data_IF_523694954068
#
_entry.id   IF_523694954068
#
_cell.length_a   1.000
_cell.length_b   1.000
_cell.length_c   1.000
_cell.angle_alpha   90.00
_cell.angle_beta   90.00
_cell.angle_gamma   90.00
#
_symmetry.space_group_name_H-M   'P 1'
#
loop_
_entity.id
_entity.type
_entity.pdbx_description
1 polymer ?
#
# COMPACT_ATOMS: atom_id res chain seq x y z
N UNK A 1 -9.58 29.02 -16.76
CA UNK A 1 -10.83 28.27 -16.53
C UNK A 1 -11.09 27.72 -15.78
N UNK A 2 -12.65 27.34 -14.53
CA UNK A 2 -12.79 26.90 -13.80
C UNK A 2 -12.54 25.11 -13.86
N UNK A 3 -12.33 24.59 -12.96
CA UNK A 3 -12.85 23.63 -12.96
C UNK A 3 -14.46 22.83 -13.43
N UNK A 4 -14.54 22.43 -14.41
CA UNK A 4 -16.04 21.57 -14.47
C UNK A 4 -15.98 20.50 -14.14
N UNK A 5 -16.75 20.52 -13.16
CA UNK A 5 -17.18 19.09 -12.20
C UNK A 5 -18.56 17.85 -13.12
N UNK A 6 -18.42 16.78 -12.57
CA UNK A 6 -19.19 16.04 -13.22
C UNK A 6 -20.44 15.64 -12.25
N UNK A 7 -21.67 16.11 -13.44
CA UNK A 7 -23.04 16.39 -12.51
C UNK A 7 -24.02 14.96 -13.35
N UNK A 8 -25.33 14.77 -12.54
CA UNK A 8 -25.51 13.57 -12.79
C UNK A 8 -26.57 14.37 -13.68
N UNK A 9 -26.90 15.65 -13.95
CA UNK A 9 -27.70 16.33 -14.49
C UNK A 9 -27.73 16.66 -16.01
N UNK A 10 -26.43 16.56 -16.05
CA UNK A 10 -25.29 16.53 -17.64
C UNK A 10 -25.90 15.64 -18.39
N UNK A 11 -26.28 14.51 -17.62
CA UNK A 11 -26.79 13.26 -18.58
C UNK A 11 -27.75 13.23 -19.62
N UNK A 12 -27.87 12.79 -21.05
CA UNK A 12 -28.79 12.33 -21.96
C UNK A 12 -30.06 11.41 -21.23
N UNK A 13 -30.53 11.41 -21.24
CA UNK A 13 -31.84 9.99 -20.81
C UNK A 13 -30.85 8.48 -21.20
N UNK A 14 -30.29 8.57 -22.73
CA UNK A 14 -29.54 7.24 -22.78
C UNK A 14 -28.35 7.29 -22.35
N UNK A 15 -27.56 7.99 -21.54
CA UNK A 15 -26.66 7.76 -20.61
C UNK A 15 -27.28 7.62 -19.24
N UNK A 16 -28.21 8.33 -19.32
CA UNK A 16 -28.66 7.99 -17.40
C UNK A 16 -28.95 6.27 -17.46
N UNK A 17 -29.90 5.91 -18.37
CA UNK A 17 -30.14 4.16 -18.67
C UNK A 17 -28.81 3.74 -18.72
N UNK A 18 -27.86 3.82 -19.13
CA UNK A 18 -26.70 3.35 -19.47
C UNK A 18 -25.83 3.19 -18.27
N UNK A 19 -25.91 4.29 -17.74
CA UNK A 19 -25.34 4.32 -15.91
C UNK A 19 -25.68 3.65 -15.23
N UNK A 20 -27.07 3.37 -14.74
CA UNK A 20 -27.88 2.84 -13.97
C UNK A 20 -28.29 1.22 -14.16
N UNK A 21 -27.90 0.97 -15.56
CA UNK A 21 -28.20 -0.20 -15.66
C UNK A 21 -26.61 -0.73 -15.36
N UNK A 22 -25.49 0.03 -15.58
CA UNK A 22 -24.09 -0.54 -15.44
C UNK A 22 -23.85 -0.67 -13.55
N UNK A 23 -24.71 0.73 -12.80
CA UNK A 23 -24.45 0.14 -11.53
C UNK A 23 -25.37 -0.90 -10.77
N UNK A 24 -26.55 -1.16 -11.52
CA UNK A 24 -27.29 -2.46 -11.04
C UNK A 24 -26.51 -3.61 -11.58
N UNK A 25 -25.90 -4.02 -12.85
CA UNK A 25 -24.77 -5.14 -12.68
C UNK A 25 -24.07 -5.40 -12.23
N UNK A 26 -23.28 -4.07 -11.38
CA UNK A 26 -22.10 -4.32 -10.10
C UNK A 26 -23.20 -5.01 -9.13
N UNK A 27 -24.09 -4.29 -8.85
CA UNK A 27 -25.07 -4.95 -7.58
C UNK A 27 -25.05 -5.96 -7.67
N UNK A 28 -25.49 -6.78 -8.78
CA UNK A 28 -25.58 -8.46 -9.00
C UNK A 28 -24.71 -9.55 -8.89
N UNK A 29 -23.35 -8.45 -9.22
CA UNK A 29 -22.31 -9.14 -9.01
C UNK A 29 -21.23 -8.94 -7.36
N UNK A 30 -22.88 -8.63 -6.23
CA UNK A 30 -22.13 -8.37 -4.89
C UNK A 30 -20.68 -7.15 -4.94
N UNK A 31 -20.71 -6.32 -5.62
CA UNK A 31 -19.22 -5.69 -5.26
C UNK A 31 -19.35 -5.24 -3.90
N UNK A 32 -18.30 -4.96 -3.42
CA UNK A 32 -18.14 -4.13 -2.35
C UNK A 32 -18.89 -3.19 -2.02
N UNK A 33 -18.51 -2.24 -0.93
CA UNK A 33 -19.31 -0.84 -0.96
C UNK A 33 -18.13 0.36 -1.69
N UNK A 34 -17.23 -0.14 -1.28
CA UNK A 34 -16.61 0.92 -2.07
C UNK A 34 -16.33 1.00 -3.70
N UNK A 35 -16.11 -0.32 -4.03
CA UNK A 35 -16.24 -0.71 -5.31
C UNK A 35 -17.59 -0.10 -5.92
N UNK A 36 -18.72 -0.46 -5.02
CA UNK A 36 -19.88 0.09 -5.85
C UNK A 36 -19.94 1.66 -5.91
N UNK A 37 -19.40 2.33 -4.85
CA UNK A 37 -18.82 3.77 -4.86
C UNK A 37 -17.97 4.23 -6.20
N UNK A 38 -17.32 3.74 -6.33
CA UNK A 38 -16.28 3.81 -7.69
C UNK A 38 -16.71 3.48 -8.84
N UNK A 39 -17.62 2.45 -9.25
CA UNK A 39 -18.38 2.16 -10.25
C UNK A 39 -19.40 3.10 -10.76
N UNK A 40 -19.85 3.49 -9.35
CA UNK A 40 -20.69 4.77 -9.72
C UNK A 40 -20.15 6.37 -10.11
N UNK A 41 -18.98 6.55 -9.83
CA UNK A 41 -18.52 7.44 -10.04
C UNK A 41 -18.07 7.39 -11.61
N UNK A 42 -17.16 6.26 -11.48
CA UNK A 42 -16.64 5.68 -12.90
C UNK A 42 -17.08 6.08 -14.20
N UNK A 43 -18.45 5.36 -14.21
CA UNK A 43 -19.70 5.36 -15.06
C UNK A 43 -20.48 7.16 -15.02
N UNK A 44 -20.39 7.66 -14.42
CA UNK A 44 -20.90 9.04 -14.71
C UNK A 44 -19.54 9.85 -15.17
N UNK A 45 -18.32 9.57 -14.85
CA UNK A 45 -17.49 10.48 -15.68
C UNK A 45 -16.71 10.30 -16.68
N UNK A 46 -17.17 8.24 -17.02
CA UNK A 46 -17.11 8.11 -18.70
C UNK A 46 -18.25 8.90 -19.54
N UNK A 47 -19.61 8.81 -18.69
CA UNK A 47 -20.68 9.27 -19.50
C UNK A 47 -20.76 10.72 -20.03
N UNK A 48 -19.82 11.56 -19.01
CA UNK A 48 -20.01 12.42 -19.28
C UNK A 48 -18.72 13.21 -20.24
N UNK A 49 -17.40 12.35 -20.44
CA UNK A 49 -16.44 12.85 -20.84
C UNK A 49 -16.72 12.27 -22.68
N UNK A 50 -17.44 11.29 -22.61
CA UNK A 50 -18.43 11.01 -24.21
C UNK A 50 -19.35 11.97 -24.37
N UNK A 51 -20.20 12.86 -23.80
CA UNK A 51 -21.26 13.56 -24.36
C UNK A 51 -20.20 15.19 -24.74
N UNK A 52 -19.33 15.46 -23.84
CA UNK A 52 -18.41 16.51 -24.45
C UNK A 52 -17.77 16.21 -25.43
N UNK A 53 -17.72 15.27 -26.08
CA UNK A 53 -17.20 14.63 -27.62
C UNK A 53 -18.25 14.15 -28.74
N UNK A 54 -19.57 15.10 -28.40
CA UNK A 54 -20.58 14.60 -28.67
C UNK A 54 -21.23 13.81 -29.22
N UNK A 55 -20.59 12.72 -27.99
CA UNK A 55 -21.94 10.72 -28.13
C UNK A 55 -22.43 11.03 -27.42
N UNK A 56 -23.94 10.60 -27.71
CA UNK A 56 -25.58 11.16 -26.82
C UNK A 56 -25.62 9.92 -26.11
N UNK A 57 -24.97 8.75 -26.79
CA UNK A 57 -25.24 7.27 -26.04
C UNK A 57 -24.10 6.77 -26.26
N UNK A 58 -24.33 5.31 -25.30
CA UNK A 58 -23.14 4.30 -25.13
C UNK A 58 -23.83 3.52 -26.67
N UNK A 59 -24.84 3.42 -26.97
CA UNK A 59 -25.36 2.18 -28.11
C UNK A 59 -24.55 3.14 -29.58
N UNK A 60 -24.16 4.38 -29.62
CA UNK A 60 -23.74 5.22 -30.83
C UNK A 60 -21.88 5.32 -30.68
N UNK A 61 -21.60 4.39 -29.71
CA UNK A 61 -19.73 4.36 -29.41
C UNK A 61 -19.64 4.00 -30.60
N UNK A 62 -18.44 4.31 -31.41
CA UNK A 62 -17.68 3.95 -32.19
C UNK A 62 -16.12 3.68 -31.92
N UNK A 63 -15.37 2.77 -32.95
CA UNK A 63 -14.17 1.95 -32.01
C UNK A 63 -12.92 4.05 -31.97
N UNK A 64 -13.64 4.03 -33.11
CA UNK A 64 -12.89 6.07 -32.96
C UNK A 64 -13.10 6.85 -32.13
N UNK A 65 -14.00 6.57 -31.72
CA UNK A 65 -14.56 7.63 -30.61
C UNK A 65 -13.77 7.38 -29.13
N UNK A 66 -13.73 5.57 -29.05
CA UNK A 66 -13.14 5.41 -27.46
C UNK A 66 -11.31 5.89 -27.64
N UNK A 67 -10.69 5.42 -28.82
CA UNK A 67 -9.35 6.25 -29.22
C UNK A 67 -9.23 7.35 -29.18
N UNK A 68 -10.15 8.13 -29.33
CA UNK A 68 -10.46 9.92 -29.54
C UNK A 68 -9.73 10.18 -28.03
N UNK A 69 -10.86 9.64 -27.46
CA UNK A 69 -11.05 9.90 -25.63
C UNK A 69 -10.25 9.38 -25.07
N UNK A 70 -9.06 8.17 -25.40
CA UNK A 70 -8.00 8.50 -24.65
C UNK A 70 -7.06 9.49 -25.26
N UNK A 71 -6.78 9.72 -26.48
CA UNK A 71 -5.66 10.51 -26.41
C UNK A 71 -6.14 12.18 -25.86
N UNK A 72 -7.43 12.66 -25.99
CA UNK A 72 -8.14 13.62 -24.61
C UNK A 72 -7.56 13.71 -23.64
N UNK A 73 -7.19 12.30 -23.29
CA UNK A 73 -6.96 12.40 -22.10
C UNK A 73 -5.46 12.16 -21.48
N UNK A 74 -4.70 11.81 -22.38
CA UNK A 74 -3.06 12.47 -22.66
C UNK A 74 -3.01 13.51 -22.41
N UNK A 75 -3.64 14.12 -23.58
CA UNK A 75 -3.35 15.66 -23.71
C UNK A 75 -3.88 16.77 -22.91
N UNK A 76 -4.34 16.23 -21.61
CA UNK A 76 -4.80 16.94 -20.50
C UNK A 76 -6.20 17.72 -21.08
N UNK A 77 -7.48 17.28 -22.08
CA UNK A 77 -8.38 17.81 -22.52
C UNK A 77 -9.24 17.43 -21.53
N UNK A 78 -9.67 17.07 -20.30
CA UNK A 78 -9.71 16.81 -19.26
C UNK A 78 -11.48 17.58 -18.59
N UNK A 79 -12.19 17.84 -18.21
CA UNK A 79 -12.91 18.75 -17.26
C UNK A 79 -12.01 18.95 -16.03
N UNK A 80 -10.79 18.66 -15.62
CA UNK A 80 -10.00 19.07 -14.87
C UNK A 80 -9.15 19.90 -15.23
N UNK A 81 -8.33 19.69 -16.46
CA UNK A 81 -7.97 20.72 -17.34
C UNK A 81 -6.19 19.63 -17.16
N UNK A 82 -6.02 18.18 -16.45
CA UNK A 82 -4.73 17.58 -16.16
C UNK A 82 -5.13 16.42 -16.80
N UNK A 83 -3.72 16.29 -17.38
CA UNK A 83 -3.52 14.37 -18.24
C UNK A 83 -3.86 13.72 -17.49
N UNK A 84 -4.58 12.18 -17.97
CA UNK A 84 -4.52 11.56 -16.97
C UNK A 84 -3.27 10.64 -17.00
N UNK A 85 -3.24 9.52 -15.55
CA UNK A 85 -2.36 8.71 -16.08
C UNK A 85 -2.67 7.18 -16.42
N UNK A 86 -2.30 6.72 -16.74
CA UNK A 86 -2.39 5.46 -17.31
C UNK A 86 -3.55 4.59 -16.98
N UNK A 87 -2.86 4.23 -15.53
CA UNK A 87 -3.59 4.00 -14.53
C UNK A 87 -4.99 4.20 -14.30
N UNK A 88 -5.41 5.64 -14.55
CA UNK A 88 -6.36 6.61 -14.51
C UNK A 88 -7.20 6.31 -15.91
N UNK A 89 -6.69 6.56 -16.50
CA UNK A 89 -7.50 5.77 -18.08
C UNK A 89 -7.41 4.82 -17.96
N UNK A 90 -6.95 3.55 -17.66
CA UNK A 90 -7.79 2.24 -17.02
C UNK A 90 -8.72 1.82 -16.68
N UNK A 91 -8.70 3.06 -15.36
CA UNK A 91 -10.24 2.64 -14.45
C UNK A 91 -11.19 3.35 -15.18
N UNK A 92 -11.15 4.14 -16.29
CA UNK A 92 -11.68 4.66 -17.12
C UNK A 92 -12.57 3.88 -18.31
N UNK A 93 -11.46 3.04 -19.18
CA UNK A 93 -11.77 1.46 -19.49
C UNK A 93 -12.41 0.85 -18.39
N UNK A 94 -12.61 0.84 -17.64
CA UNK A 94 -12.90 -0.53 -16.88
C UNK A 94 -14.55 0.22 -16.34
N UNK A 95 -14.67 1.26 -16.06
CA UNK A 95 -16.31 1.87 -16.50
C UNK A 95 -16.89 1.59 -17.23
N UNK A 96 -16.82 1.78 -18.84
CA UNK A 96 -17.18 1.79 -19.67
C UNK A 96 -16.76 0.50 -20.25
N UNK A 97 -16.31 -0.52 -19.59
CA UNK A 97 -16.38 -2.08 -20.05
C UNK A 97 -17.69 -2.60 -19.48
N UNK A 98 -17.87 -2.04 -18.02
CA UNK A 98 -19.03 -2.26 -17.43
C UNK A 98 -20.21 -1.66 -17.75
N UNK A 99 -20.17 -1.13 -18.25
CA UNK A 99 -21.57 0.10 -18.75
C UNK A 99 -21.96 -0.58 -20.37
N UNK A 100 -20.90 -1.34 -20.82
CA UNK A 100 -20.71 -1.98 -22.31
C UNK A 100 -21.24 -3.37 -22.05
N UNK A 101 -21.31 -4.27 -20.86
CA UNK A 101 -21.66 -5.35 -20.26
C UNK A 101 -23.22 -5.31 -19.71
N UNK A 102 -23.27 -4.60 -19.45
CA UNK A 102 -24.64 -4.04 -18.81
C UNK A 102 -25.57 -3.58 -19.93
N UNK A 103 -25.50 -3.39 -20.75
CA UNK A 103 -26.27 -2.74 -22.22
C UNK A 103 -25.87 -3.94 -22.97
N UNK A 104 -25.35 -5.14 -23.15
CA UNK A 104 -25.28 -6.20 -23.66
C UNK A 104 -24.31 -5.42 -25.29
N UNK A 105 -23.88 -4.63 -25.52
CA UNK A 105 -23.29 -3.67 -26.43
C UNK A 105 -21.93 -4.77 -27.01
N UNK A 106 -22.27 -6.19 -27.34
CA UNK A 106 -20.68 -6.73 -27.40
C UNK A 106 -19.75 -6.66 -28.71
N UNK A 107 -19.59 -5.73 -29.31
CA UNK A 107 -19.13 -5.60 -30.72
C UNK A 107 -18.17 -4.04 -30.17
N UNK A 108 -18.61 -3.27 -29.76
CA UNK A 108 -18.09 -1.88 -29.41
C UNK A 108 -17.33 -2.49 -27.66
N UNK A 109 -17.72 -3.67 -27.25
CA UNK A 109 -16.76 -4.25 -26.17
C UNK A 109 -15.88 -4.87 -26.37
N UNK A 110 -15.73 -5.87 -27.64
CA UNK A 110 -14.88 -6.29 -27.80
C UNK A 110 -13.57 -5.25 -28.20
N UNK A 111 -13.81 -4.27 -28.87
CA UNK A 111 -12.83 -3.67 -29.30
C UNK A 111 -12.64 -2.84 -28.07
N UNK A 112 -13.09 -2.51 -27.29
CA UNK A 112 -12.15 -1.91 -26.15
C UNK A 112 -11.72 -2.36 -25.18
N UNK A 113 -12.09 -3.91 -25.00
CA UNK A 113 -11.24 -4.76 -24.29
C UNK A 113 -10.00 -5.10 -25.09
N UNK A 114 -9.87 -5.39 -25.99
CA UNK A 114 -8.28 -5.30 -27.03
C UNK A 114 -7.28 -4.06 -26.68
N UNK A 115 -7.94 -2.78 -26.27
CA UNK A 115 -7.66 -1.80 -26.13
C UNK A 115 -6.18 -1.95 -24.66
N UNK A 116 -5.10 -1.62 -24.69
CA UNK A 116 -3.87 -2.02 -23.60
C UNK A 116 -3.28 -0.33 -23.18
N UNK A 117 -3.37 -0.21 -22.00
CA UNK A 117 -2.36 0.74 -21.51
C UNK A 117 -1.34 0.84 -21.98
N UNK A 118 -0.59 1.86 -21.98
CA UNK A 118 0.70 1.77 -21.99
C UNK A 118 1.69 1.60 -21.03
N UNK A 119 2.54 0.54 -20.73
CA UNK A 119 3.16 0.07 -19.59
C UNK A 119 3.75 1.44 -19.31
N UNK A 120 3.73 1.79 -18.11
CA UNK A 120 4.96 2.41 -17.46
C UNK A 120 5.41 1.87 -16.17
N UNK A 121 6.94 2.42 -16.12
CA UNK A 121 7.86 1.91 -15.27
C UNK A 121 7.13 2.78 -13.99
N UNK A 122 6.60 1.83 -13.15
CA UNK A 122 6.49 2.57 -11.69
C UNK A 122 7.18 2.61 -10.65
N UNK A 123 8.25 3.70 -10.43
CA UNK A 123 8.72 4.12 -9.41
C UNK A 123 8.08 3.91 -7.80
N UNK A 124 8.75 2.34 -7.51
CA UNK A 124 8.41 2.19 -5.72
C UNK A 124 9.27 3.35 -4.81
N UNK A 125 8.37 4.14 -4.26
CA UNK A 125 8.21 5.07 -3.36
C UNK A 125 8.54 4.20 -1.87
N UNK A 126 9.59 4.17 -1.35
CA UNK A 126 10.02 3.63 -0.11
C UNK A 126 11.23 4.47 0.60
N UNK A 127 11.52 4.52 1.79
CA UNK A 127 12.46 5.05 2.73
C UNK A 127 12.99 4.36 2.47
N UNK A 128 14.31 4.65 2.62
CA UNK A 128 15.74 3.82 2.74
C UNK A 128 16.05 4.03 4.26
N UNK A 129 17.07 3.67 5.20
CA UNK A 129 17.17 3.01 6.27
C UNK A 129 17.22 4.48 7.50
N UNK A 130 18.02 5.36 6.59
CA UNK A 130 18.17 6.61 7.02
C UNK A 130 16.73 7.40 8.01
N UNK A 131 16.26 7.60 6.95
CA UNK A 131 14.98 8.09 7.05
C UNK A 131 14.02 7.20 7.72
N UNK A 132 13.97 6.24 7.60
CA UNK A 132 13.56 5.41 8.62
C UNK A 132 13.47 5.78 10.24
N UNK A 133 14.95 5.37 10.35
CA UNK A 133 15.45 5.22 11.67
C UNK A 133 15.32 6.61 12.47
N UNK A 134 15.11 7.95 11.36
CA UNK A 134 14.53 9.42 11.61
C UNK A 134 13.51 9.07 12.49
N UNK A 135 12.62 8.82 11.47
CA UNK A 135 11.02 8.27 11.74
C UNK A 135 10.71 7.72 13.24
N UNK A 136 11.77 6.65 13.34
CA UNK A 136 11.43 6.14 14.61
C UNK A 136 12.15 6.73 15.96
N UNK A 137 13.22 7.55 15.98
CA UNK A 137 13.50 8.29 17.08
C UNK A 137 12.87 9.35 17.23
N UNK A 138 11.62 10.09 16.14
CA UNK A 138 10.53 11.53 16.30
C UNK A 138 9.53 10.18 16.94
N UNK A 139 9.55 9.47 16.41
CA UNK A 139 8.07 8.63 17.12
C UNK A 139 9.02 7.65 18.84
N UNK A 140 9.81 8.01 18.87
CA UNK A 140 10.28 7.15 20.40
C UNK A 140 9.90 8.51 21.31
N UNK A 141 10.34 9.47 20.86
CA UNK A 141 10.23 10.65 21.63
C UNK A 141 8.55 11.13 21.41
N UNK A 142 7.84 10.76 20.68
CA UNK A 142 6.22 10.85 20.53
C UNK A 142 5.37 10.14 21.67
N UNK A 143 6.49 9.32 22.03
CA UNK A 143 5.98 7.65 23.17
C UNK A 143 5.93 8.26 24.25
N UNK A 144 6.57 9.17 24.52
CA UNK A 144 7.01 10.19 26.42
C UNK A 144 5.82 11.12 26.76
N UNK A 145 4.89 11.22 25.80
CA UNK A 145 3.71 12.27 26.20
C UNK A 145 2.29 11.11 25.32
N UNK A 146 1.62 10.95 26.77
CA UNK A 146 0.32 10.09 26.36
C UNK A 146 -0.73 10.73 25.15
N UNK A 147 -0.82 11.91 25.12
CA UNK A 147 -1.43 12.34 24.07
C UNK A 147 -0.73 12.01 22.82
N UNK A 148 0.47 12.28 22.26
CA UNK A 148 1.05 11.51 21.35
C UNK A 148 1.85 10.10 21.17
N UNK A 149 1.00 9.46 21.73
CA UNK A 149 1.65 7.70 21.96
C UNK A 149 1.40 7.00 21.11
N UNK A 150 -0.33 7.19 20.42
CA UNK A 150 -0.86 6.56 19.27
C UNK A 150 -0.03 7.00 18.54
N UNK A 151 0.19 8.50 17.92
CA UNK A 151 0.85 8.57 16.85
C UNK A 151 2.11 7.44 16.95
N UNK A 152 2.88 7.06 17.76
CA UNK A 152 4.16 5.73 18.23
C UNK A 152 3.66 4.96 17.52
N UNK A 153 2.22 4.20 18.44
CA UNK A 153 1.88 3.14 18.18
C UNK A 153 1.21 2.73 16.56
N UNK A 154 0.83 3.49 16.47
CA UNK A 154 0.47 2.91 14.71
C UNK A 154 1.47 3.45 14.14
N UNK A 155 2.81 4.40 14.33
CA UNK A 155 4.20 4.19 13.31
C UNK A 155 4.74 2.82 13.20
N UNK A 156 4.93 2.09 14.64
CA UNK A 156 5.49 1.01 14.61
C UNK A 156 4.37 -0.11 14.52
N UNK A 157 3.07 -0.48 14.21
CA UNK A 157 2.52 -0.95 13.92
C UNK A 157 3.00 -1.16 12.34
N UNK A 158 3.13 0.08 11.63
CA UNK A 158 3.26 0.09 10.03
C UNK A 158 4.59 -0.41 9.69
N UNK A 159 5.37 -0.27 10.73
CA UNK A 159 6.75 -0.74 10.87
C UNK A 159 7.26 -1.90 10.32
N UNK A 160 6.30 -2.96 11.76
CA UNK A 160 6.17 -3.75 11.76
C UNK A 160 5.68 -5.27 10.77
N UNK A 161 4.28 -4.67 10.75
CA UNK A 161 3.56 -5.36 9.30
C UNK A 161 2.80 -4.49 8.10
N UNK A 162 2.84 -3.45 8.48
CA UNK A 162 1.94 -2.49 7.20
C UNK A 162 1.00 -2.70 7.00
N UNK A 163 -0.38 -2.65 7.60
CA UNK A 163 -1.50 -3.38 7.40
C UNK A 163 -2.02 -1.79 6.16
N UNK A 164 -3.11 -2.39 5.73
CA UNK A 164 -3.32 -1.61 4.59
C UNK A 164 -4.92 -0.50 5.58
N UNK A 165 -4.63 1.09 4.98
CA UNK A 165 -5.16 2.05 6.05
C UNK A 165 -6.45 1.42 7.29
N UNK A 166 -7.53 0.45 6.17
CA UNK A 166 -8.98 0.41 6.59
C UNK A 166 -8.48 -0.92 7.38
N UNK A 167 -7.38 -1.96 7.72
CA UNK A 167 -7.04 -2.88 7.97
C UNK A 167 -6.50 -2.22 9.36
N UNK A 168 -5.62 -1.14 9.25
CA UNK A 168 -4.96 -1.03 10.65
C UNK A 168 -6.12 -0.11 11.72
N UNK A 169 -7.09 0.66 10.74
CA UNK A 169 -8.27 1.09 11.67
C UNK A 169 -9.40 0.74 12.57
N UNK A 170 -9.34 -0.77 11.80
CA UNK A 170 -10.27 -2.08 12.09
C UNK A 170 -9.03 -3.17 13.25
N UNK A 171 -7.88 -2.84 13.29
CA UNK A 171 -6.85 -3.80 13.90
C UNK A 171 -7.15 -3.39 15.91
N UNK A 172 -7.39 -4.94 15.93
CA UNK A 172 -7.31 -5.48 17.12
C UNK A 172 -6.43 -5.86 18.32
N UNK A 173 -6.34 -5.42 19.26
CA UNK A 173 -5.65 -5.91 20.78
C UNK A 173 -5.51 -7.29 20.93
N UNK A 174 -6.57 -8.57 20.17
CA UNK A 174 -6.33 -10.34 19.99
C UNK A 174 -5.08 -10.25 18.86
N UNK A 175 -4.98 -9.27 18.01
CA UNK A 175 -4.05 -9.35 16.79
C UNK A 175 -2.51 -9.50 18.08
N UNK A 176 -2.24 -8.99 18.99
CA UNK A 176 -1.12 -8.86 19.13
C UNK A 176 -0.63 -9.40 20.58
N UNK A 177 0.29 -10.03 20.61
CA UNK A 177 0.80 -11.11 21.81
C UNK A 177 1.80 -9.81 22.43
N UNK A 178 1.55 -9.35 23.35
CA UNK A 178 2.74 -8.68 23.95
C UNK A 178 3.81 -9.31 24.59
N UNK A 179 3.60 -10.40 25.26
CA UNK A 179 4.33 -11.22 25.80
C UNK A 179 5.62 -11.81 24.59
N UNK A 180 5.60 -12.13 24.47
CA UNK A 180 5.94 -12.81 23.01
C UNK A 180 6.27 -11.92 21.85
N UNK A 181 5.99 -10.53 22.01
CA UNK A 181 5.79 -9.75 20.95
C UNK A 181 5.74 -10.13 19.58
N UNK A 182 4.40 -10.86 19.39
CA UNK A 182 3.60 -11.52 17.93
C UNK A 182 2.71 -10.63 17.74
N UNK A 183 2.91 -10.07 15.99
CA UNK A 183 1.72 -9.72 15.70
C UNK A 183 0.98 -10.96 14.52
N UNK A 184 -0.23 -11.07 14.98
CA UNK A 184 -1.24 -11.76 13.84
C UNK A 184 -2.43 -11.38 13.84
N UNK A 185 -2.95 -11.40 12.29
CA UNK A 185 -4.09 -10.52 11.91
C UNK A 185 -4.64 -11.12 10.45
N UNK A 186 -5.69 -11.34 10.19
CA UNK A 186 -6.52 -11.43 8.96
C UNK A 186 -6.44 -10.31 8.51
N UNK A 187 -6.34 -10.20 7.22
CA UNK A 187 -5.99 -9.08 6.12
C UNK A 187 -7.44 -9.25 5.60
N UNK A 188 -8.27 -8.34 4.92
CA UNK A 188 -9.93 -8.42 4.74
C UNK A 188 -9.60 -8.53 3.68
N UNK A 189 -8.55 -8.03 2.46
CA UNK A 189 -8.68 -8.12 0.95
C UNK A 189 -8.74 -9.44 0.45
N UNK A 190 -7.77 -10.72 1.19
CA UNK A 190 -7.46 -11.34 0.27
C UNK A 190 -7.59 -12.82 1.46
N UNK A 191 -8.44 -12.56 2.70
CA UNK A 191 -8.53 -13.30 3.80
C UNK A 191 -7.38 -14.46 3.81
N UNK A 192 -6.21 -13.88 4.16
CA UNK A 192 -4.64 -14.76 4.64
C UNK A 192 -4.52 -13.98 5.59
N UNK A 193 -4.35 -14.64 6.58
CA UNK A 193 -3.52 -14.69 7.86
C UNK A 193 -2.16 -13.75 7.62
N UNK A 194 -2.05 -12.20 8.28
CA UNK A 194 -0.75 -11.59 8.19
C UNK A 194 0.27 -12.35 9.27
N UNK A 195 1.70 -12.20 9.65
CA UNK A 195 2.39 -13.07 10.51
C UNK A 195 3.45 -11.54 10.75
N UNK A 196 4.11 -11.37 11.88
CA UNK A 196 5.64 -10.90 11.91
C UNK A 196 5.75 -10.76 13.43
N UNK A 197 6.63 -10.10 13.69
CA UNK A 197 7.19 -10.22 15.32
C UNK A 197 7.42 -8.42 15.79
N UNK A 198 7.40 -8.33 16.43
CA UNK A 198 7.77 -6.57 17.12
C UNK A 198 9.26 -6.67 17.23
N UNK A 199 9.76 -5.93 17.46
CA UNK A 199 11.41 -5.77 17.62
C UNK A 199 11.05 -5.25 19.23
N UNK A 200 12.08 -6.42 20.15
CA UNK A 200 12.05 -5.35 21.62
C UNK A 200 12.15 -4.58 21.88
N UNK A 201 12.97 -3.26 21.09
CA UNK A 201 13.10 -2.03 21.54
C UNK A 201 11.63 -1.12 21.13
N UNK A 202 11.11 -1.80 20.86
CA UNK A 202 9.84 -1.09 20.54
C UNK A 202 8.46 -1.83 21.39
N UNK A 203 8.17 -3.03 21.95
CA UNK A 203 7.66 -3.63 22.66
C UNK A 203 6.92 -2.65 23.68
N UNK A 204 7.54 -1.75 24.36
CA UNK A 204 7.27 -0.92 25.57
C UNK A 204 6.41 -0.09 24.83
N UNK A 205 6.54 0.20 23.99
CA UNK A 205 5.53 1.56 22.95
C UNK A 205 4.30 1.12 23.61
N UNK A 206 4.05 -0.39 22.97
CA UNK A 206 2.48 -1.02 22.79
C UNK A 206 1.92 -0.90 24.23
N UNK A 207 3.11 -1.57 25.29
CA UNK A 207 2.69 -1.94 26.55
C UNK A 207 2.09 -0.61 27.13
N UNK A 208 2.46 0.28 26.95
CA UNK A 208 2.59 1.59 27.31
C UNK A 208 1.40 2.25 27.03
N UNK A 209 1.13 1.95 25.59
CA UNK A 209 -0.10 2.39 24.60
C UNK A 209 -1.47 2.01 25.46
N UNK A 210 -1.70 0.76 25.57
CA UNK A 210 -2.14 -0.73 26.26
C UNK A 210 -2.61 -0.23 27.35
N UNK A 211 -1.32 -0.07 28.57
CA UNK A 211 -1.91 0.63 29.90
C UNK A 211 -2.32 1.79 29.86
N UNK A 212 -2.18 3.16 29.26
CA UNK A 212 -3.07 4.08 29.08
C UNK A 212 -3.93 4.63 28.60
N UNK A 213 -4.87 3.10 27.61
CA UNK A 213 -6.16 2.89 27.19
C UNK A 213 -6.74 2.53 28.05
N UNK A 214 -6.16 1.25 29.10
CA UNK A 214 -7.03 0.69 30.16
C UNK A 214 -7.23 2.19 31.63
N UNK A 215 -5.96 2.68 31.95
CA UNK A 215 -6.16 3.80 32.64
C UNK A 215 -7.02 4.64 32.55
N UNK A 216 -7.90 5.07 31.40
CA UNK A 216 -8.36 5.93 30.89
C UNK A 216 -9.96 5.58 30.40
N UNK A 217 -9.92 4.22 30.68
CA UNK A 217 -11.36 3.18 30.78
C UNK A 217 -11.82 3.42 29.22
N UNK A 218 -10.74 3.09 28.15
CA UNK A 218 -11.32 3.12 26.74
C UNK A 218 -11.46 1.67 26.51
N UNK A 219 -12.25 1.50 25.46
CA UNK A 219 -12.89 -0.05 25.01
C UNK A 219 -11.52 -0.61 24.16
N UNK A 220 -11.26 -1.64 24.19
CA UNK A 220 -9.94 -2.58 24.73
C UNK A 220 -10.72 -3.35 23.33
N UNK A 221 -11.63 -3.30 22.42
CA UNK A 221 -11.82 -4.22 21.24
C UNK A 221 -10.95 -4.28 20.45
N UNK A 222 -10.51 -2.52 19.97
CA UNK A 222 -9.22 -2.29 19.05
C UNK A 222 -8.60 -1.45 19.66
N UNK A 223 -7.12 -1.87 18.51
CA UNK A 223 -5.88 -0.95 18.73
C UNK A 223 -6.09 0.73 19.39
N UNK A 224 -6.89 0.98 18.12
CA UNK A 224 -6.97 2.40 18.41
C UNK A 224 -8.37 2.90 18.04
N UNK A 225 -9.05 2.60 19.07
CA UNK A 225 -10.96 2.84 19.39
C UNK A 225 -11.34 4.82 19.20
N UNK A 226 -12.11 4.87 18.95
CA UNK A 226 -12.59 6.26 18.42
C UNK A 226 -12.40 7.30 19.34
N UNK A 227 -12.91 6.73 20.21
CA UNK A 227 -12.40 8.20 21.74
C UNK A 227 -11.03 8.58 22.00
N UNK A 228 -10.19 8.30 21.28
CA UNK A 228 -8.95 8.91 21.25
C UNK A 228 -8.68 9.63 19.83
N UNK A 229 -9.17 9.62 18.57
CA UNK A 229 -9.62 10.29 17.75
C UNK A 229 -9.81 11.85 18.77
N UNK A 230 -9.15 12.96 17.12
CA UNK A 230 -9.65 14.41 18.18
C UNK A 230 -10.77 14.88 17.36
N UNK A 231 -11.85 14.74 18.43
CA UNK A 231 -13.35 14.71 17.22
C UNK A 231 -12.79 16.21 16.34
N UNK A 232 -13.12 16.04 15.13
CA UNK A 232 -13.26 16.76 13.98
C UNK A 232 -14.52 16.92 13.68
N UNK A 233 -15.38 17.48 14.21
CA UNK A 233 -17.08 17.52 13.94
C UNK A 233 -18.08 17.29 13.55
N UNK A 234 -17.40 17.00 12.06
CA UNK A 234 -18.54 16.58 10.94
C UNK A 234 -18.93 14.80 10.42
N UNK A 235 -18.22 14.00 11.40
CA UNK A 235 -18.55 12.43 11.10
C UNK A 235 -19.72 11.54 11.70
N UNK A 236 -20.60 11.33 10.95
CA UNK A 236 -21.92 11.09 11.57
C UNK A 236 -22.28 9.98 12.10
N UNK A 237 -21.53 8.95 11.59
CA UNK A 237 -20.67 7.40 11.80
C UNK A 237 -20.51 7.21 13.28
N UNK A 238 -20.79 7.13 14.19
CA UNK A 238 -20.06 6.42 15.38
C UNK A 238 -19.59 4.75 15.21
N UNK A 239 -18.14 5.12 14.92
CA UNK A 239 -17.23 3.80 14.32
C UNK A 239 -16.81 3.53 16.00
N UNK A 240 -16.93 2.55 16.16
CA UNK A 240 -15.91 2.07 16.94
C UNK A 240 -14.33 2.16 17.52
N UNK A 241 -14.05 2.08 16.18
CA UNK A 241 -12.46 2.26 15.57
C UNK A 241 -12.07 3.78 14.99
N UNK A 242 -11.10 4.38 15.06
CA UNK A 242 -10.58 5.43 15.23
C UNK A 242 -11.09 5.43 12.62
N UNK A 243 -11.03 6.30 11.95
CA UNK A 243 -11.34 6.31 10.54
C UNK A 243 -9.66 6.16 10.10
N UNK A 244 -10.20 5.51 8.41
CA UNK A 244 -8.87 5.56 8.03
C UNK A 244 -8.62 6.79 7.23
N UNK A 245 -8.64 8.00 7.79
CA UNK A 245 -8.34 9.23 7.48
C UNK A 245 -7.06 9.69 8.54
N UNK A 246 -8.10 9.30 9.88
CA UNK A 246 -7.11 9.43 11.15
C UNK A 246 -5.67 8.42 11.21
N UNK A 247 -5.97 7.78 10.23
CA UNK A 247 -4.30 6.26 10.36
C UNK A 247 -3.60 7.17 9.65
N UNK A 248 -4.01 7.72 8.27
CA UNK A 248 -3.18 8.59 7.57
C UNK A 248 -3.04 9.80 7.70
N UNK A 249 -3.30 10.48 8.36
CA UNK A 249 -2.43 11.68 9.02
C UNK A 249 -1.70 11.34 10.58
N UNK A 250 -1.73 10.76 11.16
CA UNK A 250 -1.03 9.99 12.42
C UNK A 250 0.08 9.85 11.48
N UNK A 251 0.27 8.69 10.54
CA UNK A 251 1.59 8.44 9.78
C UNK A 251 2.57 9.70 9.45
N UNK A 252 1.72 10.76 8.66
CA UNK A 252 2.13 11.96 8.22
C UNK A 252 2.62 12.41 9.37
N UNK A 253 2.27 13.06 10.28
CA UNK A 253 2.77 14.01 11.44
C UNK A 253 3.72 12.88 11.91
N UNK A 254 4.13 11.69 12.08
CA UNK A 254 5.38 10.87 12.22
C UNK A 254 6.37 11.49 11.28
N UNK A 255 5.98 11.25 9.90
CA UNK A 255 7.12 11.55 9.11
C UNK A 255 7.31 12.85 9.14
N UNK A 256 6.72 14.03 9.17
CA UNK A 256 6.79 15.67 8.74
C UNK A 256 8.04 15.83 10.31
N UNK A 257 6.87 15.61 11.44
CA UNK A 257 8.23 15.34 12.92
C UNK A 257 9.62 15.08 13.02
N UNK A 258 9.83 13.70 11.72
CA UNK A 258 11.07 13.16 11.98
C UNK A 258 12.11 14.69 11.09
N UNK A 259 11.93 15.83 10.29
CA UNK A 259 12.99 16.07 10.01
C UNK A 259 14.14 16.64 10.73
N UNK A 260 14.29 16.79 11.56
CA UNK A 260 15.13 17.42 13.23
C UNK A 260 16.35 15.83 13.05
N UNK A 261 15.61 14.60 12.95
CA UNK A 261 16.30 13.75 13.38
C UNK A 261 17.23 13.51 11.60
N UNK A 262 17.02 13.58 10.45
CA UNK A 262 17.73 13.66 9.15
C UNK A 262 18.52 14.65 8.40
N UNK A 263 19.81 14.12 7.99
CA UNK A 263 20.54 15.68 7.52
C UNK A 263 19.78 16.29 6.01
N UNK A 264 19.06 15.55 5.67
CA UNK A 264 18.03 15.81 4.57
C UNK A 264 17.14 15.93 4.59
N UNK A 265 16.24 15.93 3.14
CA UNK A 265 14.53 15.96 3.30
C UNK A 265 13.79 14.70 3.13
N UNK A 266 12.81 14.73 4.24
CA UNK A 266 12.24 12.49 4.58
C UNK A 266 11.48 13.13 3.00
N UNK A 267 11.33 12.27 2.41
CA UNK A 267 10.59 12.23 1.13
C UNK A 267 9.32 11.98 1.65
N UNK A 268 8.53 13.17 1.12
CA UNK A 268 6.90 12.85 0.97
C UNK A 268 5.87 11.72 0.68
N UNK A 269 6.17 10.36 1.16
CA UNK A 269 6.02 9.53 0.24
C UNK A 269 4.29 9.18 1.28
N UNK A 270 3.20 8.53 1.04
CA UNK A 270 2.35 8.42 1.65
C UNK A 270 2.20 7.00 2.26
N UNK A 271 1.50 6.63 3.34
CA UNK A 271 1.70 6.01 4.64
C UNK A 271 1.33 4.47 3.34
N UNK A 272 0.80 4.24 2.20
CA UNK A 272 1.41 3.01 1.44
C UNK A 272 2.73 3.11 1.26
N UNK A 273 3.58 3.87 1.34
CA UNK A 273 5.06 3.53 0.93
C UNK A 273 5.62 2.90 2.24
N UNK A 274 4.84 2.81 3.68
CA UNK A 274 5.36 2.22 4.44
C UNK A 274 5.22 0.24 4.14
N UNK A 275 4.27 -0.35 3.32
CA UNK A 275 4.33 -1.54 3.04
C UNK A 275 5.17 -1.54 1.96
N UNK A 276 6.15 -0.76 0.78
CA UNK A 276 7.05 -0.88 0.40
C UNK A 276 8.12 -1.11 1.16
N UNK A 277 8.42 -0.12 2.16
CA UNK A 277 9.77 0.11 2.74
C UNK A 277 9.43 -1.43 3.74
N UNK A 278 8.57 -1.99 4.14
CA UNK A 278 8.60 -3.31 5.17
C UNK A 278 9.60 -4.37 3.60
N UNK A 279 8.95 -4.34 2.73
CA UNK A 279 8.86 -5.44 1.71
C UNK A 279 10.77 -5.60 0.97
N UNK A 280 10.62 -4.08 0.57
CA UNK A 280 12.10 -3.72 0.66
C UNK A 280 13.32 -4.05 1.58
N UNK A 281 12.74 -3.55 2.94
CA UNK A 281 13.78 -3.95 4.01
C UNK A 281 13.96 -5.58 4.20
N UNK A 282 12.84 -6.24 4.07
CA UNK A 282 12.98 -7.69 4.23
C UNK A 282 13.82 -8.32 2.59
N UNK A 283 13.07 -8.06 1.74
CA UNK A 283 13.46 -8.89 0.59
C UNK A 283 15.47 -8.39 0.21
N UNK A 284 15.73 -7.63 0.46
CA UNK A 284 17.12 -6.49 0.75
C UNK A 284 18.17 -7.32 1.73
N UNK A 285 17.16 -7.98 2.76
CA UNK A 285 17.85 -8.89 3.60
C UNK A 285 17.48 -10.19 3.54
N UNK A 286 17.59 -10.55 2.33
CA UNK A 286 17.31 -11.88 1.76
C UNK A 286 16.23 -13.22 1.55
N UNK A 287 15.16 -12.08 2.08
CA UNK A 287 13.65 -12.93 2.35
C UNK A 287 13.44 -12.93 1.11
N UNK A 288 12.56 -14.10 1.14
CA UNK A 288 11.82 -14.70 -0.20
C UNK A 288 10.60 -13.61 -0.49
N UNK A 289 10.16 -14.09 -1.71
CA UNK A 289 8.74 -13.20 -2.27
C UNK A 289 7.93 -13.71 -0.87
N UNK A 290 7.56 -15.19 -0.93
CA UNK A 290 6.27 -15.77 -0.49
C UNK A 290 6.61 -15.27 1.27
N UNK A 291 7.82 -15.30 1.69
CA UNK A 291 8.00 -14.80 3.49
C UNK A 291 7.45 -12.82 3.47
N UNK A 292 7.91 -12.42 2.26
CA UNK A 292 7.21 -10.83 2.30
C UNK A 292 5.59 -10.86 1.81
N UNK A 293 5.18 -12.00 0.87
CA UNK A 293 3.85 -11.93 0.90
C UNK A 293 3.27 -12.76 2.51
N UNK A 294 3.64 -13.38 3.13
CA UNK A 294 2.98 -13.69 4.45
C UNK A 294 2.74 -12.26 5.19
N UNK A 295 4.07 -11.85 5.42
CA UNK A 295 3.93 -10.21 6.12
C UNK A 295 3.08 -9.39 5.67
N UNK A 296 3.09 -9.56 4.68
CA UNK A 296 1.72 -8.17 4.17
C UNK A 296 0.65 -8.65 3.60
N UNK A 297 0.54 -9.72 3.46
CA UNK A 297 -1.01 -10.67 2.91
C UNK A 297 -1.13 -10.14 1.36
N UNK A 298 -0.02 -9.96 1.08
CA UNK A 298 -0.52 -9.93 -0.61
C UNK A 298 -0.13 -11.09 -1.32
N UNK A 299 -0.42 -11.55 -2.70
CA UNK A 299 -0.26 -12.92 -3.69
C UNK A 299 1.85 -12.67 -3.80
N UNK A 300 2.03 -13.84 -3.60
CA UNK A 300 3.59 -13.72 -3.93
C UNK A 300 3.89 -13.64 -5.69
N UNK A 301 2.88 -13.69 -6.80
CA UNK A 301 2.76 -13.04 -7.50
C UNK A 301 2.57 -11.41 -7.93
N UNK A 302 1.88 -11.05 -7.09
CA UNK A 302 2.01 -9.10 -6.73
C UNK A 302 2.86 -8.96 -6.32
N UNK A 303 3.27 -9.22 -5.39
CA UNK A 303 5.31 -9.44 -4.71
C UNK A 303 6.19 -9.47 -5.71
N UNK A 304 5.90 -10.39 -6.08
CA UNK A 304 6.93 -9.87 -7.31
C UNK A 304 6.84 -9.25 -8.60
N UNK A 305 5.60 -8.80 -9.15
CA UNK A 305 5.78 -8.08 -10.03
C UNK A 305 5.39 -6.34 -9.21
N UNK A 306 5.78 -6.10 -8.52
CA UNK A 306 6.48 -4.74 -7.78
C UNK A 306 7.88 -4.72 -7.57
N UNK A 307 8.36 -5.85 -7.08
CA UNK A 307 9.97 -6.14 -6.56
C UNK A 307 10.38 -6.83 -7.36
N UNK A 308 10.34 -7.14 -8.38
CA UNK A 308 11.38 -7.85 -8.79
C UNK A 308 12.72 -7.35 -9.63
N UNK A 309 12.01 -6.36 -9.93
CA UNK A 309 13.46 -5.06 -10.85
C UNK A 309 14.28 -4.80 -9.85
N UNK A 310 13.62 -4.48 -8.67
CA UNK A 310 14.37 -3.77 -7.12
C UNK A 310 15.47 -4.68 -7.33
N UNK A 311 14.89 -5.68 -6.67
CA UNK A 311 15.25 -7.19 -6.16
C UNK A 311 16.69 -7.27 -7.14
N UNK A 312 16.51 -7.89 -8.13
CA UNK A 312 17.60 -7.70 -9.68
C UNK A 312 18.22 -7.10 -9.50
N UNK A 313 18.00 -5.97 -9.27
CA UNK A 313 19.19 -4.90 -9.60
C UNK A 313 20.40 -5.41 -8.05
N UNK A 314 19.53 -4.90 -6.84
CA UNK A 314 20.83 -5.27 -5.99
C UNK A 314 21.19 -7.20 -5.97
N UNK A 315 20.84 -7.94 -6.31
CA UNK A 315 21.51 -9.19 -6.23
C UNK A 315 22.93 -9.29 -7.81
N UNK A 316 21.56 -8.26 -8.65
CA UNK A 316 22.96 -8.71 -10.00
C UNK A 316 24.49 -7.37 -9.29
N UNK A 317 24.28 -6.17 -8.64
CA UNK A 317 24.57 -5.59 -7.69
C UNK A 317 26.20 -6.21 -7.32
N UNK A 318 25.49 -7.04 -6.63
CA UNK A 318 26.48 -8.22 -5.66
C UNK A 318 27.23 -9.22 -5.84
N UNK A 319 26.56 -9.82 -7.58
CA UNK A 319 26.84 -10.75 -8.44
C UNK A 319 27.91 -10.02 -9.29
N UNK A 320 27.97 -8.35 -9.53
CA UNK A 320 29.07 -8.00 -10.54
C UNK A 320 29.96 -7.65 -9.82
N UNK A 321 29.88 -6.92 -8.51
CA UNK A 321 30.72 -6.86 -7.17
C UNK A 321 32.06 -8.01 -6.92
N UNK A 322 31.13 -9.02 -6.60
CA UNK A 322 31.56 -10.51 -6.44
C UNK A 322 32.69 -10.87 -7.59
N UNK A 323 32.28 -10.80 -8.71
CA UNK A 323 32.73 -11.12 -10.48
C UNK A 323 33.97 -10.23 -10.32
N UNK A 324 34.00 -9.14 -9.97
CA UNK A 324 35.05 -7.74 -10.78
C UNK A 324 36.12 -8.29 -9.30
N UNK A 325 35.91 -8.74 -8.18
CA UNK A 325 36.51 -8.50 -6.89
C UNK A 325 37.32 -10.39 -7.66
N UNK A 326 37.01 -11.33 -7.68
CA UNK A 326 37.50 -12.13 -8.38
C UNK A 326 38.17 -12.24 -9.60
N UNK A 327 38.02 -10.91 -10.62
CA UNK A 327 38.65 -10.69 -11.51
C UNK A 327 40.25 -9.69 -11.44
N UNK A 328 40.02 -9.16 -10.23
CA UNK A 328 41.02 -8.31 -9.50
C UNK A 328 41.95 -9.25 -9.06
N UNK A 329 41.87 -10.11 -7.78
CA UNK A 329 42.67 -11.19 -7.18
C UNK A 329 42.92 -11.57 -8.67
N UNK A 330 42.60 -12.18 -9.22
CA UNK A 330 43.82 -13.31 -10.09
C UNK A 330 44.59 -12.82 -11.36
N UNK A 331 44.84 -11.21 -11.24
CA UNK A 331 45.65 -10.71 -12.06
C UNK A 331 46.30 -9.92 -11.57
N UNK A 332 46.93 -9.85 -10.28
CA UNK A 332 47.78 -8.91 -9.56
C UNK A 332 48.37 -9.73 -8.48
N UNK A 333 49.52 -10.46 -8.34
CA UNK A 333 50.70 -9.85 -7.75
C UNK A 333 51.40 -8.70 -8.26
N UNK A 334 50.30 -8.00 -7.33
CA UNK A 334 51.61 -6.55 -6.86
C UNK A 334 51.25 -5.44 -7.74
N UNK A 335 49.65 -4.89 -8.23
CA UNK A 335 49.30 -3.50 -8.26
C UNK A 335 47.84 -3.34 -7.28
N UNK A 336 48.56 -1.71 -7.04
CA UNK A 336 47.46 -1.01 -6.02
C UNK A 336 45.90 -1.18 -6.53
N UNK A 337 44.73 -1.27 -5.57
CA UNK A 337 43.73 -1.23 -5.58
C UNK A 337 43.37 -0.50 -6.65
N UNK A 338 42.16 -0.50 -7.83
CA UNK A 338 42.07 0.72 -8.67
C UNK A 338 41.12 1.81 -8.12
N UNK A 339 41.57 3.69 -8.18
CA UNK A 339 41.01 4.78 -7.41
C UNK A 339 39.42 4.35 -7.49
N UNK A 340 38.52 3.80 -8.56
CA UNK A 340 37.13 4.05 -8.67
C UNK A 340 36.61 2.74 -7.55
N UNK A 341 37.39 1.72 -6.86
CA UNK A 341 37.04 0.81 -5.93
C UNK A 341 36.63 1.63 -4.79
N UNK A 342 37.12 2.59 -4.20
CA UNK A 342 37.13 3.46 -3.13
C UNK A 342 35.73 4.38 -2.92
N UNK A 343 35.69 4.81 -4.31
CA UNK A 343 34.49 5.72 -4.92
C UNK A 343 33.25 5.09 -4.81
N UNK A 344 33.51 3.56 -5.14
CA UNK A 344 31.90 2.65 -5.02
C UNK A 344 32.27 2.83 -3.51
N UNK A 345 32.70 2.35 -2.85
CA UNK A 345 32.86 1.95 -1.17
C UNK A 345 32.23 3.43 -0.27
N UNK A 346 33.25 4.36 -0.77
CA UNK A 346 32.19 5.81 -0.32
C UNK A 346 30.47 6.07 -0.69
N UNK A 347 30.18 5.08 -1.79
CA UNK A 347 28.23 5.80 -2.42
C UNK A 347 27.88 4.26 -1.01
N UNK A 348 28.82 3.13 -0.34
CA UNK A 348 28.11 2.36 0.92
C UNK A 348 27.19 3.32 1.82
N UNK A 349 25.79 3.59 1.53
CA UNK A 349 24.90 3.73 3.15
C UNK A 349 25.60 2.62 3.97
N UNK A 350 26.62 3.05 4.99
CA UNK A 350 26.65 1.87 5.87
C UNK A 350 25.76 1.05 6.14
N UNK A 351 25.63 -0.32 5.58
CA UNK A 351 24.99 -0.95 6.25
C UNK A 351 25.11 -1.77 7.41
N UNK A 352 24.48 -1.00 9.15
CA UNK A 352 25.12 -1.35 10.25
C UNK A 352 23.84 -2.51 10.57
N UNK A 353 23.25 -3.21 9.72
CA UNK A 353 22.68 -4.11 10.11
C UNK A 353 23.64 -5.33 10.10
N UNK A 354 24.38 -5.49 11.40
CA UNK A 354 24.28 -7.31 11.65
C UNK A 354 23.33 -8.05 11.39
N UNK A 355 23.66 -8.62 10.38
CA UNK A 355 22.84 -9.96 10.23
C UNK A 355 22.24 -10.32 11.77
N UNK A 356 21.41 -11.02 12.49
CA UNK A 356 21.32 -12.07 13.53
C UNK A 356 21.73 -12.92 12.92
N UNK A 357 22.98 -13.44 13.82
CA UNK A 357 23.76 -14.60 13.32
C UNK A 357 22.43 -15.62 13.14
N UNK A 358 23.23 -16.39 11.98
CA UNK A 358 21.79 -17.49 11.87
C UNK A 358 21.97 -17.96 12.45
N UNK A 359 21.01 -18.46 13.43
CA UNK A 359 20.65 -19.44 14.19
C UNK A 359 21.15 -20.84 13.61
N UNK A 360 22.45 -21.57 14.52
CA UNK A 360 22.73 -22.95 14.17
C UNK A 360 22.01 -23.77 13.61
N UNK A 361 21.07 -24.13 12.15
CA UNK A 361 20.39 -25.59 12.15
C UNK A 361 20.48 -26.88 12.99
N UNK A 362 20.45 -26.71 14.23
CA UNK A 362 20.26 -27.82 15.05
C UNK A 362 19.00 -28.59 14.77
N UNK A 363 19.22 -29.67 13.96
CA UNK A 363 18.25 -30.70 13.75
C UNK A 363 17.58 -30.92 14.56
N UNK A 364 16.59 -30.34 14.70
CA UNK A 364 15.47 -30.81 16.44
C UNK A 364 14.37 -30.28 15.42
N UNK A 365 13.70 -31.30 14.83
CA UNK A 365 12.43 -31.93 14.04
C UNK A 365 10.98 -31.49 14.76
N UNK A 366 11.53 -31.09 16.55
CA UNK A 366 10.37 -32.02 17.60
C UNK A 366 9.95 -30.94 18.38
N UNK A 367 10.39 -29.10 17.89
CA UNK A 367 9.18 -28.34 18.52
C UNK A 367 8.05 -27.59 18.24
N UNK A 368 7.29 -28.47 17.26
CA UNK A 368 6.28 -27.58 16.65
C UNK A 368 5.28 -28.33 17.07
N UNK A 369 5.16 -29.15 17.63
CA UNK A 369 3.56 -30.04 17.73
C UNK A 369 3.41 -29.75 19.37
N UNK A 370 3.79 -29.01 20.20
CA UNK A 370 3.59 -29.25 21.40
C UNK A 370 3.38 -27.43 22.28
N UNK A 371 2.02 -26.97 21.44
CA UNK A 371 1.29 -25.66 22.06
C UNK A 371 0.03 -26.26 22.31
N UNK A 372 0.06 -26.44 23.36
CA UNK A 372 -1.30 -27.15 24.25
C UNK A 372 -2.20 -25.46 23.99
N UNK A 373 -3.36 -25.94 23.75
CA UNK A 373 -4.59 -24.56 23.88
C UNK A 373 -5.23 -24.15 22.51
N UNK A 374 -5.04 -24.84 21.25
CA UNK A 374 -5.60 -23.87 19.88
C UNK A 374 -6.56 -24.87 19.54
N UNK A 375 -7.56 -25.06 19.94
CA UNK A 375 -9.05 -26.11 19.69
C UNK A 375 -9.74 -25.10 18.02
N UNK A 376 -9.68 -25.18 16.98
CA UNK A 376 -10.60 -24.61 16.29
C UNK A 376 -12.02 -24.69 16.46
N UNK A 377 -12.91 -24.35 17.12
CA UNK A 377 -13.94 -23.87 17.54
C UNK A 377 -14.86 -23.48 16.47
N UNK A 378 -15.09 -23.68 15.05
CA UNK A 378 -16.08 -22.85 14.28
C UNK A 378 -17.35 -23.55 14.79
N UNK A 379 -18.70 -22.86 14.71
CA UNK A 379 -20.19 -23.58 14.50
C UNK A 379 -20.12 -23.28 12.79
N UNK A 380 -21.21 -24.02 12.53
CA UNK A 380 -21.64 -24.32 11.49
C UNK A 380 -22.97 -23.02 11.02
#
# INVERSE_FOLDING_TARGET
>A
MGIKQYHTEELTPDWAIARDASIHYGELRNHSASTKKNDRRGSLWVACDFIDMGVMSAETIRDTDWLALVERYRAGMTRSGNELTEGSIRKRKEALVQILKAMRLSETLAFVQVWKEKKEIKDIKYWNLEETEAMHQHALELAQNTKTLKHAAIHFLHYHIAPRRDDSSKFKWEYLDLNEGIIQFPAQKNVKRCFSFIEPRFLHVFKKFKCMLEEEGHDMTYLFPESIAAHSGTNKEHLPHISDKSVYQWLIKVREGAAPYYKGDIRPYSSHSYRHTLAMRFLNSGSTYEDVSRILGDTVATIEEHYSELVMTSSFRKAWEAAHVRSTMNTTEGTAQPEWLDRFRKVRTPNRYKPLAPHSRGTDSKLVADVPGFEPGFPA
#
